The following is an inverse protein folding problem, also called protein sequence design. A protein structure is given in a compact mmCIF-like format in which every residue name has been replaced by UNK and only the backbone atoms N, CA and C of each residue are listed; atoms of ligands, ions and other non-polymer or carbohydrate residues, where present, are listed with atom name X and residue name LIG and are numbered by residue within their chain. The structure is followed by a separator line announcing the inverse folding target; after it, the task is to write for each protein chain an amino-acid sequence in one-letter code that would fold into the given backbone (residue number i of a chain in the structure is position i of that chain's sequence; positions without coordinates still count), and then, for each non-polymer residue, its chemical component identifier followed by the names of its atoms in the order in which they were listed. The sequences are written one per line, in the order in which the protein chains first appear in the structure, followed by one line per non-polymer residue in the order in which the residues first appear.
data_IF_556503090438
#
_entry.id   IF_556503090438
#
_cell.length_a   1.000
_cell.length_b   1.000
_cell.length_c   1.000
_cell.angle_alpha   90.00
_cell.angle_beta   90.00
_cell.angle_gamma   90.00
#
_symmetry.space_group_name_H-M   'P 1'
#
loop_
_entity.id
_entity.type
_entity.pdbx_description
1 polymer ?
#
# COMPACT_ATOMS: atom_id res chain seq x y z
N UNK A 1 5.64 60.16 -67.04
CA UNK A 1 5.53 58.08 -66.35
C UNK A 1 6.15 58.46 -65.15
N UNK A 2 5.33 58.20 -63.68
CA UNK A 2 5.62 57.80 -62.40
C UNK A 2 5.91 56.79 -62.47
N UNK A 3 6.87 55.95 -61.72
CA UNK A 3 6.85 54.73 -61.41
C UNK A 3 6.94 55.01 -60.25
N UNK A 4 5.68 53.80 -59.92
CA UNK A 4 5.78 53.54 -58.41
C UNK A 4 6.76 52.47 -57.77
N UNK A 5 7.34 52.31 -56.80
CA UNK A 5 8.27 51.52 -56.00
C UNK A 5 7.48 50.66 -55.01
N UNK A 6 7.17 49.33 -54.83
CA UNK A 6 6.21 49.24 -53.96
C UNK A 6 7.06 48.39 -53.23
N UNK A 7 7.48 48.80 -51.97
CA UNK A 7 8.53 48.23 -50.84
C UNK A 7 7.59 47.03 -50.26
N UNK A 8 7.71 45.37 -50.45
CA UNK A 8 7.36 44.46 -49.80
C UNK A 8 8.01 44.40 -48.39
N UNK A 9 7.46 44.35 -47.62
CA UNK A 9 8.14 44.07 -46.28
C UNK A 9 7.74 42.71 -46.29
N UNK A 10 8.87 42.12 -45.87
CA UNK A 10 8.86 40.63 -45.14
C UNK A 10 9.11 40.40 -43.58
N UNK A 11 8.04 40.18 -43.01
CA UNK A 11 7.67 40.05 -41.57
C UNK A 11 8.45 38.52 -41.21
N UNK A 12 9.23 38.51 -40.82
CA UNK A 12 10.29 37.22 -40.28
C UNK A 12 9.54 36.89 -39.10
N UNK A 13 8.80 36.23 -39.30
CA UNK A 13 8.18 35.28 -38.02
C UNK A 13 8.98 34.54 -37.36
N UNK A 14 9.76 34.93 -36.29
CA UNK A 14 11.12 33.73 -35.68
C UNK A 14 10.30 33.11 -34.51
N UNK A 15 9.88 31.95 -34.86
CA UNK A 15 8.94 30.93 -33.84
C UNK A 15 10.08 30.54 -32.76
N UNK A 16 9.97 30.88 -31.67
CA UNK A 16 10.80 30.50 -30.65
C UNK A 16 10.44 29.22 -29.83
N UNK A 17 11.19 28.21 -30.44
CA UNK A 17 11.08 26.82 -29.93
C UNK A 17 11.30 26.76 -28.28
N UNK A 18 10.41 27.01 -27.62
CA UNK A 18 10.57 26.73 -26.01
C UNK A 18 10.77 25.59 -25.46
N UNK A 19 11.70 25.49 -25.25
CA UNK A 19 12.57 24.15 -24.37
C UNK A 19 11.47 22.90 -23.83
N UNK A 20 10.96 22.48 -24.58
CA UNK A 20 9.88 20.99 -23.32
C UNK A 20 11.09 20.40 -22.13
N UNK A 21 10.53 20.92 -21.59
CA UNK A 21 10.83 20.26 -19.78
C UNK A 21 10.57 18.96 -19.92
N UNK A 22 11.72 18.06 -20.13
CA UNK A 22 12.25 16.29 -20.29
C UNK A 22 11.11 16.46 -18.53
N UNK A 23 9.73 16.08 -18.19
CA UNK A 23 9.35 15.41 -16.80
C UNK A 23 10.24 14.25 -16.81
N UNK A 24 11.09 13.95 -15.63
CA UNK A 24 11.42 12.78 -15.27
C UNK A 24 10.25 11.98 -15.16
N UNK A 25 10.17 10.90 -15.24
CA UNK A 25 9.16 9.72 -14.96
C UNK A 25 9.26 9.92 -13.63
N UNK A 26 7.76 9.46 -13.26
CA UNK A 26 8.15 9.42 -11.36
C UNK A 26 7.90 8.12 -11.00
N UNK A 27 8.95 7.70 -10.18
CA UNK A 27 9.38 6.46 -9.68
C UNK A 27 7.44 5.92 -9.88
N UNK A 28 7.23 4.51 -9.90
CA UNK A 28 6.30 3.60 -9.97
C UNK A 28 5.87 3.65 -8.13
N UNK A 29 4.54 3.63 -8.13
CA UNK A 29 4.49 3.65 -6.50
C UNK A 29 4.28 2.43 -6.19
N UNK A 30 4.34 2.05 -4.79
CA UNK A 30 4.76 0.50 -4.48
C UNK A 30 3.95 -0.42 -4.82
N UNK A 31 2.33 0.12 -5.06
CA UNK A 31 1.43 -0.75 -5.46
C UNK A 31 1.81 -1.27 -7.13
N UNK A 32 2.34 -0.50 -8.11
CA UNK A 32 2.53 -0.94 -9.31
C UNK A 32 3.69 -2.06 -8.80
N UNK A 33 4.96 -1.35 -8.33
CA UNK A 33 5.94 -2.49 -7.75
C UNK A 33 5.77 -4.01 -7.32
N UNK A 34 4.47 -3.43 -6.81
CA UNK A 34 3.97 -5.17 -6.24
C UNK A 34 3.20 -6.11 -7.36
N UNK A 35 3.02 -5.45 -8.49
CA UNK A 35 2.20 -6.27 -10.06
C UNK A 35 0.88 -5.53 -9.10
N UNK A 36 0.70 -4.94 -8.45
CA UNK A 36 -1.29 -3.88 -8.52
C UNK A 36 -1.99 -5.42 -7.93
N UNK A 37 -3.61 -5.02 -8.01
CA UNK A 37 -4.51 -5.38 -7.03
C UNK A 37 -4.31 -7.18 -6.75
N UNK A 38 -4.40 -7.89 -8.16
CA UNK A 38 -4.04 -9.22 -7.68
C UNK A 38 -3.38 -9.76 -7.34
N UNK A 39 -2.11 -9.13 -7.47
CA UNK A 39 -0.78 -9.97 -6.81
C UNK A 39 -1.18 -10.00 -5.32
N UNK A 40 -1.75 -8.56 -4.56
CA UNK A 40 -1.70 -7.95 -3.35
C UNK A 40 -2.79 -8.79 -2.66
N UNK A 41 -3.86 -9.14 -3.60
CA UNK A 41 -4.70 -10.08 -3.12
C UNK A 41 -4.31 -11.28 -2.31
N UNK A 42 -3.37 -12.18 -3.60
CA UNK A 42 -2.99 -13.35 -3.36
C UNK A 42 -2.14 -13.56 -1.83
N UNK A 43 -0.85 -12.72 -2.10
CA UNK A 43 -0.29 -12.20 -0.90
C UNK A 43 -0.96 -11.94 0.59
N UNK A 44 -1.82 -11.17 0.38
CA UNK A 44 -2.94 -10.82 1.36
C UNK A 44 -3.91 -12.46 2.33
N UNK A 45 -4.10 -13.40 0.83
CA UNK A 45 -4.54 -14.35 1.49
C UNK A 45 -3.49 -15.69 2.13
N UNK A 46 -2.65 -15.65 1.59
CA UNK A 46 -1.77 -16.55 2.47
C UNK A 46 -1.84 -15.84 3.57
N UNK A 47 -1.29 -14.75 4.12
CA UNK A 47 -1.08 -14.17 5.34
C UNK A 47 -2.15 -14.35 6.22
N UNK A 48 -3.23 -13.85 5.43
CA UNK A 48 -4.62 -14.28 6.83
C UNK A 48 -4.28 -15.31 6.83
N UNK A 49 -4.18 -16.60 6.57
CA UNK A 49 -4.56 -18.09 6.05
C UNK A 49 -3.09 -18.64 7.32
N UNK A 50 -1.98 -17.50 7.56
CA UNK A 50 -1.00 -17.72 8.35
C UNK A 50 -1.48 -17.28 9.84
N UNK A 51 -2.01 -16.08 10.17
CA UNK A 51 -2.47 -15.19 11.32
C UNK A 51 -3.58 -16.35 11.80
N UNK A 52 -4.74 -16.84 11.25
CA UNK A 52 -5.89 -17.72 11.75
C UNK A 52 -5.77 -18.79 12.08
N UNK A 53 -4.41 -19.55 12.05
CA UNK A 53 -3.66 -20.95 12.36
C UNK A 53 -2.42 -20.67 13.38
N UNK A 54 -1.76 -19.44 13.81
CA UNK A 54 -1.07 -18.88 14.46
C UNK A 54 -1.29 -19.10 16.42
N UNK A 55 -0.69 -19.96 16.57
CA UNK A 55 -0.92 -20.15 18.28
C UNK A 55 -0.42 -19.55 19.02
N UNK A 56 0.32 -17.98 18.59
CA UNK A 56 0.62 -16.86 19.91
C UNK A 56 -0.61 -16.08 19.29
N UNK A 57 -1.05 -15.92 18.55
CA UNK A 57 -2.49 -15.31 18.34
C UNK A 57 -3.60 -15.87 18.96
N UNK A 58 -3.77 -17.16 18.29
CA UNK A 58 -4.98 -17.87 19.46
C UNK A 58 -4.95 -18.36 20.71
N UNK A 59 -3.64 -17.74 21.22
CA UNK A 59 -3.74 -17.90 22.70
C UNK A 59 -4.30 -16.49 22.89
N UNK A 60 -4.18 -15.81 22.33
CA UNK A 60 -5.24 -14.19 23.05
C UNK A 60 -6.59 -14.56 22.86
N UNK A 61 -7.64 -14.53 24.11
CA UNK A 61 -8.72 -14.70 23.48
C UNK A 61 -9.79 -13.97 23.00
N UNK A 62 -9.28 -12.25 22.81
CA UNK A 62 -10.28 -11.58 22.50
C UNK A 62 -9.82 -11.79 20.42
N UNK A 63 -8.71 -11.96 20.29
CA UNK A 63 -7.94 -12.59 18.57
C UNK A 63 -8.88 -13.56 18.69
N UNK A 64 -8.96 -14.76 19.03
CA UNK A 64 -10.04 -15.92 18.79
C UNK A 64 -11.05 -15.48 18.66
N UNK A 65 -11.95 -15.05 19.40
CA UNK A 65 -13.16 -14.48 19.55
C UNK A 65 -13.62 -13.99 18.51
N UNK A 66 -12.49 -13.01 18.10
CA UNK A 66 -12.69 -11.72 16.66
C UNK A 66 -12.81 -12.65 15.68
N UNK A 67 -11.70 -13.70 15.40
CA UNK A 67 -11.57 -14.40 14.41
C UNK A 67 -12.98 -15.59 14.00
N UNK A 68 -13.52 -15.86 14.69
CA UNK A 68 -14.98 -16.55 15.18
C UNK A 68 -15.97 -15.74 14.54
N UNK A 69 -15.78 -14.46 14.95
CA UNK A 69 -16.80 -13.65 14.15
C UNK A 69 -16.75 -12.88 13.41
N UNK A 70 -16.04 -12.46 12.68
CA UNK A 70 -15.35 -12.16 11.63
C UNK A 70 -15.69 -12.97 10.12
N UNK A 71 -16.27 -12.78 9.27
CA UNK A 71 -15.93 -14.08 7.70
C UNK A 71 -14.74 -13.59 7.74
N UNK A 72 -13.92 -14.68 7.52
CA UNK A 72 -12.99 -14.84 6.54
C UNK A 72 -12.81 -14.08 5.04
N UNK A 73 -13.54 -14.46 4.04
CA UNK A 73 -13.36 -13.06 3.33
C UNK A 73 -13.55 -12.11 3.39
N UNK A 74 -14.28 -11.52 4.18
CA UNK A 74 -14.23 -9.92 4.32
C UNK A 74 -13.46 -9.59 4.80
N UNK A 75 -12.58 -10.21 5.70
CA UNK A 75 -10.97 -9.67 6.57
C UNK A 75 -10.12 -9.42 4.82
N UNK A 76 -10.11 -10.84 4.48
CA UNK A 76 -9.00 -10.84 3.29
C UNK A 76 -9.28 -9.26 2.47
N UNK A 77 -10.99 -8.69 2.39
CA UNK A 77 -11.05 -7.91 1.23
C UNK A 77 -11.13 -6.73 1.78
N UNK A 78 -10.92 -6.31 2.92
CA UNK A 78 -9.92 -4.95 3.60
C UNK A 78 -8.89 -4.85 3.90
N UNK A 79 -8.41 -5.81 4.13
CA UNK A 79 -6.60 -6.20 4.45
C UNK A 79 -6.49 -5.59 2.86
N UNK A 80 -6.71 -6.50 1.43
CA UNK A 80 -6.14 -6.20 0.13
C UNK A 80 -6.77 -5.09 -0.31
N UNK A 81 -8.14 -4.12 0.19
CA UNK A 81 -8.52 -2.99 -0.35
C UNK A 81 -7.40 -2.03 0.35
N UNK A 82 -6.77 -2.09 1.54
CA UNK A 82 -6.28 -1.76 2.58
C UNK A 82 -4.71 -1.40 2.27
N UNK A 83 -3.53 -2.23 2.09
CA UNK A 83 -2.83 -2.20 1.30
C UNK A 83 -2.79 -1.53 -0.12
N UNK A 84 -3.86 -1.84 -1.23
CA UNK A 84 -3.68 -1.63 -2.35
C UNK A 84 -4.16 -0.32 -2.22
N UNK A 85 -4.71 0.96 -1.64
CA UNK A 85 -4.50 2.40 -0.98
C UNK A 85 -3.28 2.86 -0.45
N UNK A 86 -2.66 1.74 0.59
CA UNK A 86 -1.77 2.71 1.24
C UNK A 86 0.08 2.52 0.18
N UNK A 87 -0.48 1.53 -0.52
CA UNK A 87 0.73 1.56 -1.51
C UNK A 87 0.85 2.09 -2.91
N UNK A 88 -0.31 3.06 -2.82
CA UNK A 88 -0.61 4.27 -4.01
C UNK A 88 -1.20 3.92 -5.10
N UNK A 89 -2.23 2.71 -4.90
CA UNK A 89 -3.22 1.88 -5.80
C UNK A 89 -4.56 2.57 -5.82
N UNK A 90 -5.40 2.08 -6.81
CA UNK A 90 -6.78 3.08 -6.91
C UNK A 90 -7.97 3.08 -6.29
N UNK A 91 -7.60 1.57 -5.27
CA UNK A 91 -8.64 0.96 -4.07
C UNK A 91 -8.64 2.45 -3.61
N UNK A 92 -10.08 2.29 -2.75
CA UNK A 92 -10.91 3.34 -1.56
C UNK A 92 -10.98 1.90 -0.59
N UNK A 93 -10.52 2.02 0.45
CA UNK A 93 -10.46 1.43 2.00
C UNK A 93 -11.59 1.74 2.84
N UNK A 94 -13.01 1.29 2.49
CA UNK A 94 -14.17 1.68 3.57
C UNK A 94 -14.15 1.17 4.70
N UNK A 95 -13.24 -0.02 5.06
CA UNK A 95 -12.63 -0.79 6.67
C UNK A 95 -12.77 0.71 8.18
N UNK A 96 -12.94 0.18 9.17
CA UNK A 96 -12.71 1.01 9.99
C UNK A 96 -11.07 1.38 10.43
N UNK A 97 -10.34 2.64 10.97
CA UNK A 97 -9.04 2.37 11.30
C UNK A 97 -8.49 1.75 12.34
N UNK A 98 -7.28 1.34 12.34
CA UNK A 98 -6.40 0.52 12.83
C UNK A 98 -6.67 0.28 14.39
N UNK A 99 -6.59 1.35 14.73
CA UNK A 99 -7.21 1.74 16.45
C UNK A 99 -8.26 1.35 16.67
N UNK A 100 -9.57 1.76 16.05
CA UNK A 100 -11.19 1.32 16.23
C UNK A 100 -11.18 -0.42 16.08
N UNK A 101 -10.27 -0.61 15.25
CA UNK A 101 -10.52 -2.23 14.81
C UNK A 101 -9.73 -3.08 15.87
N UNK A 102 -8.73 -3.06 16.30
CA UNK A 102 -7.89 -3.31 17.39
C UNK A 102 -7.89 -3.14 18.52
N UNK A 103 -8.69 -1.63 19.08
CA UNK A 103 -8.55 -1.39 20.80
C UNK A 103 -9.23 -2.74 21.62
N UNK A 104 -10.43 -3.77 21.10
CA UNK A 104 -10.68 -4.80 21.69
C UNK A 104 -10.33 -5.76 21.96
N UNK A 105 -8.60 -5.95 21.22
CA UNK A 105 -8.16 -7.36 20.96
C UNK A 105 -7.20 -7.52 22.08
N UNK A 106 -6.67 -6.39 22.92
CA UNK A 106 -5.53 -6.17 23.89
C UNK A 106 -4.37 -6.91 23.11
N UNK A 107 -4.24 -6.26 22.22
CA UNK A 107 -2.58 -7.14 21.36
C UNK A 107 -1.56 -6.71 21.96
N UNK A 108 -0.60 -7.26 22.92
CA UNK A 108 0.69 -7.47 23.47
C UNK A 108 1.83 -7.47 22.19
N UNK A 109 2.90 -7.23 22.67
CA UNK A 109 4.20 -7.13 21.65
C UNK A 109 4.44 -8.17 21.13
N UNK A 110 4.28 -9.78 21.84
CA UNK A 110 4.44 -10.56 21.24
C UNK A 110 3.58 -11.48 20.51
N UNK A 111 2.49 -10.49 20.20
CA UNK A 111 0.83 -10.83 18.95
C UNK A 111 1.80 -10.39 17.66
N UNK A 112 2.22 -9.05 17.77
CA UNK A 112 2.66 -8.01 16.91
C UNK A 112 4.09 -8.94 16.49
N UNK A 113 4.88 -9.58 17.57
CA UNK A 113 5.67 -10.00 16.81
C UNK A 113 5.58 -10.96 15.73
N UNK A 114 4.67 -12.02 16.28
CA UNK A 114 4.28 -12.99 15.85
C UNK A 114 3.93 -12.92 14.39
N UNK A 115 2.75 -11.70 14.20
CA UNK A 115 2.15 -11.31 13.28
C UNK A 115 3.37 -10.74 11.87
N UNK A 116 4.27 -10.17 12.56
CA UNK A 116 5.33 -9.48 11.91
C UNK A 116 6.24 -10.65 11.38
N UNK A 117 6.44 -11.68 12.22
CA UNK A 117 6.85 -13.03 11.51
C UNK A 117 6.56 -13.65 10.53
N UNK A 118 5.39 -13.44 10.74
CA UNK A 118 4.01 -14.08 9.50
C UNK A 118 4.08 -13.72 8.32
N UNK A 119 4.12 -12.14 8.24
CA UNK A 119 4.29 -11.24 7.02
C UNK A 119 5.46 -11.37 6.38
N UNK A 120 6.70 -11.53 7.22
CA UNK A 120 7.72 -11.77 6.61
C UNK A 120 8.16 -12.99 5.54
N UNK A 121 7.48 -14.11 6.92
CA UNK A 121 7.11 -15.60 5.76
C UNK A 121 6.29 -15.45 4.36
N UNK A 122 5.19 -14.91 4.20
CA UNK A 122 4.51 -14.43 3.37
C UNK A 122 5.52 -14.07 2.18
N UNK A 123 5.79 -12.39 2.69
CA UNK A 123 6.51 -12.18 1.81
C UNK A 123 7.61 -12.73 1.27
N UNK A 124 8.44 -13.57 1.88
CA UNK A 124 9.53 -14.50 1.01
C UNK A 124 9.03 -15.73 0.77
N UNK A 125 7.20 -15.99 0.79
CA UNK A 125 7.48 -17.51 0.02
C UNK A 125 6.76 -16.61 -1.27
N UNK A 126 6.33 -15.66 -1.88
CA UNK A 126 5.92 -14.72 -2.79
C UNK A 126 7.35 -14.04 -3.33
N UNK A 127 8.46 -14.00 -2.87
CA UNK A 127 9.22 -13.76 -3.80
C UNK A 127 9.88 -11.80 -3.69
N UNK A 128 8.79 -11.03 -2.73
CA UNK A 128 8.64 -9.97 -3.02
C UNK A 128 9.81 -9.53 -2.57
N UNK A 129 10.56 -8.63 -3.61
CA UNK A 129 11.69 -8.04 -3.51
C UNK A 129 12.03 -7.04 -1.97
N UNK A 130 13.02 -7.14 -1.83
CA UNK A 130 13.40 -6.64 0.03
C UNK A 130 13.35 -5.19 -0.04
N UNK A 131 13.23 -4.39 -1.32
CA UNK A 131 13.10 -3.06 -0.96
C UNK A 131 11.40 -2.89 -0.61
N UNK A 132 11.08 -3.50 -1.82
CA UNK A 132 9.39 -3.47 -1.31
C UNK A 132 8.85 -4.12 -0.14
N UNK A 133 9.44 -5.18 0.41
CA UNK A 133 9.16 -5.39 2.01
C UNK A 133 9.51 -4.52 2.88
N UNK A 134 10.67 -3.97 2.88
CA UNK A 134 11.25 -2.65 3.43
C UNK A 134 9.98 -1.66 3.68
N UNK A 135 9.55 -1.08 3.02
CA UNK A 135 8.40 -0.49 2.30
C UNK A 135 7.15 -0.70 3.00
N UNK A 136 6.76 -2.04 2.46
CA UNK A 136 5.49 -3.09 3.61
C UNK A 136 5.80 -2.52 5.11
N UNK A 137 7.24 -3.39 5.31
CA UNK A 137 7.19 -2.97 6.84
C UNK A 137 7.17 -1.79 7.52
N UNK A 138 7.85 -0.40 7.06
CA UNK A 138 7.06 0.64 7.29
C UNK A 138 6.14 1.39 7.22
N UNK A 139 5.22 1.02 6.17
CA UNK A 139 4.39 1.50 6.26
C UNK A 139 3.18 0.34 7.65
N UNK A 140 3.34 -1.27 7.50
CA UNK A 140 2.25 -1.77 8.79
C UNK A 140 2.99 -0.94 10.33
N UNK A 141 4.32 -0.85 10.18
CA UNK A 141 5.09 -0.20 11.49
C UNK A 141 4.56 1.05 12.09
N UNK A 142 4.20 1.77 10.77
CA UNK A 142 3.70 2.87 11.26
C UNK A 142 1.83 2.85 12.19
N UNK A 143 1.67 1.69 11.94
CA UNK A 143 0.00 1.55 13.05
C UNK A 143 0.49 0.52 14.48
N UNK A 144 1.26 0.12 14.54
CA UNK A 144 1.51 -0.45 15.64
C UNK A 144 1.02 0.67 16.69
N UNK A 145 1.55 1.32 17.28
CA UNK A 145 0.83 2.55 17.88
C UNK A 145 -0.31 2.66 18.38
N UNK A 146 -1.38 2.29 17.12
CA UNK A 146 -2.65 2.08 17.17
C UNK A 146 -3.31 0.36 17.67
N UNK A 147 -2.39 0.19 17.79
CA UNK A 147 -2.76 -1.16 17.30
C UNK A 147 -2.25 -2.54 19.19
N UNK A 148 -1.09 -2.19 19.30
CA UNK A 148 -0.51 -2.66 20.08
C UNK A 148 -1.00 -1.70 21.46
N UNK A 149 -1.41 -2.71 22.28
CA UNK A 149 -1.89 -1.85 24.09
C UNK A 149 -0.05 -1.46 25.10
N UNK A 150 -0.34 -0.35 25.01
CA UNK A 150 0.58 0.11 25.95
C UNK A 150 0.56 -0.77 27.13
N UNK A 151 1.74 -1.37 27.36
CA UNK A 151 1.64 -2.42 28.44
C UNK A 151 1.05 -2.58 30.03
N UNK A 152 0.46 -3.66 29.97
CA UNK A 152 -0.01 -4.18 31.30
C UNK A 152 0.74 -5.43 31.03
#
# INVERSE_FOLDING_TARGET
MKVRVSLLSIFVFALAALPALAQTPAKPSLYDRLGGAYPIAVVVDDFIERLLVNDILNANPAIKEARDRVPKAGLKFHVTTLVCQVTGGPCKYVGRDMKTSHAHLHIRQKQWDAMAADFRTTLDKFKVPAAEQDELFAIVGSTKPDIVSAGQ
#
